data_IF_618408283495
#
_entry.id   IF_618408283495
#
_cell.length_a   1.000
_cell.length_b   1.000
_cell.length_c   1.000
_cell.angle_alpha   90.00
_cell.angle_beta   90.00
_cell.angle_gamma   90.00
#
_symmetry.space_group_name_H-M   'P 1'
#
loop_
_entity.id
_entity.type
_entity.pdbx_description
1 polymer ?
#
# COMPACT_ATOMS: atom_id res chain seq x y z
N UNK A 1 2.52 -13.58 13.22
CA UNK A 1 1.80 -12.70 14.15
C UNK A 1 2.45 -11.33 14.25
N UNK A 2 2.67 -10.35 13.79
CA UNK A 2 3.05 -8.91 14.09
C UNK A 2 2.51 -8.85 15.57
N UNK A 3 3.57 -9.26 16.91
CA UNK A 3 3.03 -8.34 17.94
C UNK A 3 3.40 -7.36 17.97
N UNK A 4 2.40 -6.33 17.99
CA UNK A 4 1.97 -4.84 18.18
C UNK A 4 4.06 -5.03 18.69
N UNK A 5 4.87 -4.42 18.52
CA UNK A 5 6.13 -3.98 18.99
C UNK A 5 6.03 -3.16 20.12
N UNK A 6 5.20 -2.32 20.06
CA UNK A 6 4.60 -1.31 21.33
C UNK A 6 3.73 -0.92 21.63
N UNK A 7 3.57 -1.71 22.92
CA UNK A 7 1.67 -1.90 23.34
C UNK A 7 1.16 -1.12 23.98
N UNK A 8 1.93 0.53 24.05
CA UNK A 8 1.47 1.59 24.20
C UNK A 8 0.89 2.83 23.17
N UNK A 9 1.33 2.29 22.16
CA UNK A 9 0.45 3.12 20.86
C UNK A 9 -0.93 2.98 20.65
N UNK A 10 -1.99 3.96 20.12
CA UNK A 10 -3.28 3.78 20.48
C UNK A 10 -3.66 3.25 18.94
N UNK A 11 -4.60 2.36 18.72
CA UNK A 11 -4.87 2.28 17.57
C UNK A 11 -5.30 3.07 16.26
N UNK A 12 -5.60 4.04 16.96
CA UNK A 12 -5.90 5.30 15.95
C UNK A 12 -5.05 6.31 15.69
N UNK A 13 -3.47 5.87 16.07
CA UNK A 13 -2.69 6.79 16.11
C UNK A 13 -1.58 5.91 14.41
N UNK A 14 -1.85 4.16 14.97
CA UNK A 14 -1.18 3.67 13.70
C UNK A 14 -2.17 3.44 12.59
N UNK A 15 -3.66 3.63 12.74
CA UNK A 15 -4.25 3.92 11.39
C UNK A 15 -3.89 5.14 10.93
N UNK A 16 -3.58 6.39 11.09
CA UNK A 16 -3.38 7.51 11.28
C UNK A 16 -1.80 7.55 10.25
N UNK A 17 -0.76 7.08 11.01
CA UNK A 17 0.32 6.86 10.14
C UNK A 17 0.16 6.01 8.78
N UNK A 18 -0.23 5.30 9.21
CA UNK A 18 -0.93 4.14 7.80
C UNK A 18 -1.86 5.06 6.60
N UNK A 19 -2.30 5.93 7.14
CA UNK A 19 -3.41 7.10 5.99
C UNK A 19 -2.04 7.62 5.47
N UNK A 20 -1.65 8.21 6.32
CA UNK A 20 -0.67 9.28 5.62
C UNK A 20 0.25 8.22 4.28
N UNK A 21 0.54 7.09 5.01
CA UNK A 21 1.62 6.71 4.10
C UNK A 21 0.73 5.89 2.67
N UNK A 22 -0.66 5.72 2.75
CA UNK A 22 -1.44 5.39 2.11
C UNK A 22 -1.90 6.49 1.33
N UNK A 23 -2.10 7.68 1.53
CA UNK A 23 -2.31 9.10 1.33
C UNK A 23 -0.56 9.70 -0.23
N UNK A 24 0.43 9.23 0.54
CA UNK A 24 1.66 9.81 0.12
C UNK A 24 1.87 8.43 -1.23
N UNK A 25 1.47 7.03 -1.71
CA UNK A 25 1.25 6.11 -2.22
C UNK A 25 0.21 6.62 -3.61
N UNK A 26 -0.94 7.07 -3.19
CA UNK A 26 -1.90 7.53 -4.17
C UNK A 26 -1.32 8.91 -4.57
N UNK A 27 -1.02 9.66 -3.93
CA UNK A 27 -0.07 11.12 -4.27
C UNK A 27 0.36 10.89 -5.56
N UNK A 28 1.80 10.04 -5.54
CA UNK A 28 2.65 9.66 -5.92
C UNK A 28 2.45 8.96 -7.19
N UNK A 29 1.14 8.16 -7.54
CA UNK A 29 0.92 7.15 -8.46
C UNK A 29 -0.29 7.97 -9.21
N UNK A 30 -1.33 9.21 -9.01
CA UNK A 30 -1.85 9.90 -9.44
C UNK A 30 -1.24 11.18 -9.97
N UNK A 31 0.44 11.43 -9.51
CA UNK A 31 1.34 12.09 -10.43
C UNK A 31 1.47 11.46 -11.73
N UNK A 32 1.39 10.32 -12.18
CA UNK A 32 1.89 9.64 -13.24
C UNK A 32 0.93 9.93 -14.24
N UNK A 33 1.05 10.90 -15.09
CA UNK A 33 0.57 11.19 -16.29
C UNK A 33 -0.39 9.52 -17.37
N UNK A 34 0.72 8.69 -17.56
CA UNK A 34 0.51 7.38 -18.46
C UNK A 34 0.94 6.78 -16.79
N UNK A 35 0.22 5.49 -17.02
CA UNK A 35 0.98 4.27 -16.06
C UNK A 35 1.71 3.37 -16.68
N UNK A 36 3.14 3.01 -15.74
CA UNK A 36 3.55 1.86 -16.54
C UNK A 36 2.83 1.20 -16.74
N UNK A 37 2.92 -0.50 -17.11
CA UNK A 37 2.20 -1.59 -17.60
C UNK A 37 1.86 -2.40 -16.73
N UNK A 38 1.23 -2.39 -15.74
CA UNK A 38 1.28 -3.90 -14.94
C UNK A 38 2.16 -5.23 -15.04
N UNK A 39 2.33 -5.36 -14.38
CA UNK A 39 3.46 -7.21 -14.30
C UNK A 39 2.66 -8.10 -13.59
N UNK A 40 2.69 -9.73 -14.43
CA UNK A 40 2.35 -10.25 -13.50
C UNK A 40 2.95 -11.04 -12.09
N UNK A 41 2.06 -10.79 -11.32
CA UNK A 41 2.65 -10.93 -9.89
C UNK A 41 2.74 -12.25 -9.77
N UNK A 42 4.65 -12.04 -9.27
CA UNK A 42 5.19 -13.46 -8.71
C UNK A 42 4.62 -13.41 -6.79
N UNK A 43 4.40 -14.87 -6.63
CA UNK A 43 3.47 -14.99 -5.19
C UNK A 43 4.71 -15.72 -4.85
N UNK A 44 5.27 -15.57 -3.32
CA UNK A 44 6.42 -16.43 -2.87
C UNK A 44 5.68 -16.58 -1.96
N UNK A 45 4.99 -17.96 -1.51
CA UNK A 45 4.02 -18.56 -1.06
C UNK A 45 5.00 -18.89 0.73
N UNK A 46 6.29 -18.95 0.10
CA UNK A 46 6.93 -19.94 1.64
C UNK A 46 7.42 -18.04 2.12
N UNK A 47 7.64 -17.33 1.74
CA UNK A 47 8.37 -15.57 2.20
C UNK A 47 6.58 -15.46 2.83
N UNK A 48 5.54 -15.54 2.23
CA UNK A 48 4.10 -15.37 3.21
C UNK A 48 4.14 -15.67 4.18
N UNK A 49 4.14 -17.04 4.40
CA UNK A 49 4.08 -17.64 5.55
C UNK A 49 5.34 -17.85 6.41
N UNK A 50 6.32 -17.26 6.45
CA UNK A 50 7.16 -16.58 7.04
C UNK A 50 6.61 -15.31 7.73
N UNK A 51 6.05 -14.61 6.95
CA UNK A 51 5.86 -13.26 7.38
C UNK A 51 4.78 -13.38 7.89
N UNK A 52 3.66 -14.08 7.79
CA UNK A 52 2.26 -14.38 8.36
C UNK A 52 2.22 -14.97 9.79
N UNK A 53 3.08 -16.26 9.50
CA UNK A 53 3.00 -16.88 10.69
C UNK A 53 2.01 -18.18 10.86
N UNK A 54 1.31 -17.96 12.14
CA UNK A 54 -0.02 -18.91 11.92
C UNK A 54 -0.94 -18.85 11.20
N UNK A 55 -0.66 -17.28 10.54
CA UNK A 55 -1.96 -16.80 9.38
C UNK A 55 -1.41 -16.84 8.38
N UNK A 56 -0.08 -17.71 7.74
CA UNK A 56 0.72 -17.59 5.79
C UNK A 56 -0.49 -18.14 5.40
N UNK A 57 -1.06 -19.31 5.70
CA UNK A 57 -1.70 -20.22 4.55
C UNK A 57 -2.97 -19.46 4.42
N UNK A 58 -3.63 -18.75 5.11
CA UNK A 58 -4.72 -17.85 4.40
C UNK A 58 -4.22 -16.84 4.00
N UNK A 59 -3.19 -15.78 3.97
CA UNK A 59 -3.10 -15.05 3.49
C UNK A 59 -2.43 -15.57 1.95
N UNK A 60 -1.47 -16.77 2.11
CA UNK A 60 -0.88 -17.28 0.83
C UNK A 60 -2.52 -17.15 -0.29
N UNK A 61 -3.34 -18.36 0.04
CA UNK A 61 -5.23 -18.29 -0.45
C UNK A 61 -4.79 -16.46 -0.91
N UNK A 62 -5.36 -15.55 0.08
CA UNK A 62 -5.72 -14.26 -0.30
C UNK A 62 -4.87 -13.78 -1.40
N UNK A 63 -3.17 -13.34 -1.24
CA UNK A 63 -2.71 -13.01 -2.34
C UNK A 63 -2.81 -13.89 -3.86
N UNK A 64 -2.91 -15.31 -3.70
CA UNK A 64 -3.28 -15.45 -5.30
C UNK A 64 -4.86 -15.67 -5.56
N UNK A 65 -5.84 -15.31 -4.79
CA UNK A 65 -7.09 -14.92 -5.07
C UNK A 65 -7.62 -14.12 -5.27
N UNK A 66 -6.46 -12.23 -5.62
CA UNK A 66 -6.43 -11.34 -6.06
C UNK A 66 -5.51 -11.22 -7.22
N UNK A 67 -4.49 -12.01 -7.19
CA UNK A 67 -3.66 -11.59 -8.28
C UNK A 67 -4.14 -12.12 -9.62
N UNK A 68 -3.72 -10.66 -10.92
CA UNK A 68 -4.13 -11.72 -12.12
C UNK A 68 -3.21 -12.36 -12.73
N UNK A 69 -3.73 -13.22 -13.51
CA UNK A 69 -3.15 -13.96 -14.49
C UNK A 69 -2.51 -13.12 -15.88
N UNK A 70 -1.45 -13.66 -16.75
CA UNK A 70 -1.26 -13.11 -17.61
C UNK A 70 -2.35 -12.56 -18.53
N UNK A 71 -2.73 -13.24 -18.92
CA UNK A 71 -4.33 -12.81 -19.61
C UNK A 71 -4.94 -11.55 -18.76
N UNK A 72 -5.60 -11.90 -17.75
CA UNK A 72 -6.06 -10.70 -17.28
C UNK A 72 -5.46 -9.55 -16.65
N UNK A 73 -4.31 -9.60 -16.73
CA UNK A 73 -3.02 -8.67 -16.50
C UNK A 73 -3.12 -7.74 -18.26
N UNK A 74 -3.00 -8.67 -18.98
CA UNK A 74 -2.98 -8.19 -20.49
C UNK A 74 -4.39 -7.05 -20.49
N UNK A 75 -5.46 -7.56 -20.60
CA UNK A 75 -6.81 -6.77 -20.16
C UNK A 75 -6.85 -5.57 -19.61
N UNK A 76 -6.35 -5.63 -18.17
CA UNK A 76 -6.00 -4.41 -17.16
C UNK A 76 -5.17 -3.37 -17.93
N UNK A 77 -4.18 -3.87 -18.50
CA UNK A 77 -3.08 -2.87 -19.37
C UNK A 77 -4.03 -2.25 -20.26
N UNK A 78 -5.15 -3.25 -21.08
CA UNK A 78 -5.37 -2.18 -22.21
C UNK A 78 -6.54 -1.34 -21.58
N UNK A 79 -6.74 -1.96 -20.65
CA UNK A 79 -8.15 -0.90 -20.27
C UNK A 79 -7.41 0.28 -19.28
N UNK A 80 -6.36 0.38 -18.72
CA UNK A 80 -5.62 1.13 -17.85
C UNK A 80 -5.02 2.02 -18.79
N UNK A 81 -4.44 1.76 -19.68
CA UNK A 81 -4.38 2.65 -21.04
C UNK A 81 -4.75 3.11 -21.79
N UNK A 82 -6.64 3.18 -21.67
CA UNK A 82 -7.77 3.86 -22.35
C UNK A 82 -8.25 4.91 -21.09
N UNK A 83 -8.32 4.40 -19.76
CA UNK A 83 -9.25 4.71 -19.10
C UNK A 83 -8.59 5.49 -18.11
N UNK A 84 -7.35 6.04 -17.56
CA UNK A 84 -6.52 5.83 -16.45
C UNK A 84 -6.54 7.67 -17.05
N UNK A 85 -6.57 8.25 -17.73
CA UNK A 85 -6.68 9.86 -17.66
C UNK A 85 -8.26 10.72 -17.18
N UNK A 86 -9.19 9.94 -17.71
CA UNK A 86 -10.56 9.85 -16.98
C UNK A 86 -9.92 10.06 -15.81
N UNK A 87 -10.56 8.67 -14.89
CA UNK A 87 -10.37 8.07 -13.47
C UNK A 87 -9.30 8.88 -12.86
N UNK A 88 -8.31 9.10 -13.38
CA UNK A 88 -6.71 10.07 -12.50
C UNK A 88 -7.40 11.32 -12.46
N UNK A 89 -8.32 12.22 -13.61
CA UNK A 89 -9.48 13.28 -12.98
C UNK A 89 -10.14 13.13 -12.14
N UNK A 90 -10.88 12.41 -12.15
CA UNK A 90 -12.14 11.91 -11.09
C UNK A 90 -11.12 11.82 -10.00
N UNK A 91 -10.31 10.80 -9.82
CA UNK A 91 -9.43 10.61 -8.52
C UNK A 91 -9.37 12.14 -7.62
N UNK A 92 -8.35 12.99 -8.43
CA UNK A 92 -8.03 14.43 -8.32
C UNK A 92 -8.56 15.06 -7.58
N UNK A 93 -10.30 14.93 -8.09
CA UNK A 93 -11.38 15.47 -7.71
C UNK A 93 -11.86 15.59 -6.06
N UNK A 94 -11.61 13.90 -5.98
CA UNK A 94 -12.21 13.86 -4.89
C UNK A 94 -11.08 13.46 -3.71
N UNK A 95 -9.69 13.48 -3.97
CA UNK A 95 -8.82 12.86 -2.95
C UNK A 95 -8.53 14.40 -2.09
N UNK A 96 -8.54 14.05 -0.51
CA UNK A 96 -7.75 15.15 -0.26
C UNK A 96 -6.57 14.92 -0.19
N UNK A 97 -6.16 16.53 -1.00
CA UNK A 97 -4.40 17.10 -0.85
C UNK A 97 -3.72 16.61 0.40
N UNK A 98 -2.45 16.09 0.31
CA UNK A 98 -1.87 15.43 1.23
C UNK A 98 -1.45 16.54 2.20
N UNK A 99 -0.85 17.58 1.73
CA UNK A 99 -0.77 19.17 2.42
C UNK A 99 -1.63 19.61 3.83
N UNK A 100 -3.08 19.19 3.56
CA UNK A 100 -4.19 19.09 4.22
C UNK A 100 -4.27 17.89 5.36
N UNK A 101 -3.96 16.87 4.98
CA UNK A 101 -3.83 15.62 6.13
C UNK A 101 -3.01 16.08 6.99
N UNK A 102 -1.51 16.60 6.22
CA UNK A 102 -0.46 16.98 7.62
C UNK A 102 -0.59 18.18 8.06
N UNK A 103 -1.49 18.87 7.46
CA UNK A 103 -1.60 20.30 8.16
C UNK A 103 -2.67 19.85 9.79
N UNK A 104 -3.61 18.67 9.29
CA UNK A 104 -4.24 17.91 10.50
C UNK A 104 -3.57 17.63 11.36
N UNK A 105 -2.78 16.34 11.00
CA UNK A 105 -2.36 15.99 11.83
C UNK A 105 -1.20 16.65 12.91
N UNK A 106 -0.22 17.68 12.11
CA UNK A 106 0.06 18.50 13.23
C UNK A 106 -0.67 19.39 14.05
N UNK A 107 -1.80 19.62 13.87
CA UNK A 107 -2.81 20.67 14.40
C UNK A 107 -3.51 19.42 15.72
N UNK A 108 -3.31 18.62 15.76
CA UNK A 108 -4.28 17.72 16.22
C UNK A 108 -2.82 16.70 17.13
N UNK A 109 -1.55 17.07 17.28
CA UNK A 109 -0.40 16.46 17.80
C UNK A 109 -0.33 15.11 17.18
N UNK A 110 -1.16 14.47 16.28
CA UNK A 110 -1.01 13.16 16.22
C UNK A 110 -0.02 12.80 15.56
N UNK A 111 0.80 11.66 15.95
CA UNK A 111 2.34 11.31 15.18
C UNK A 111 1.96 10.79 13.59
N UNK A 112 2.80 11.63 12.85
CA UNK A 112 2.70 11.38 11.35
C UNK A 112 3.87 10.70 10.27
N UNK A 113 4.87 9.74 11.52
CA UNK A 113 5.46 8.84 10.88
C UNK A 113 5.95 7.90 12.05
N UNK A 114 6.28 6.44 11.29
CA UNK A 114 6.38 5.49 12.10
C UNK A 114 7.33 5.28 13.13
N UNK A 115 8.31 6.22 12.95
CA UNK A 115 8.92 6.81 13.91
C UNK A 115 8.51 7.41 15.02
N UNK A 116 7.37 8.40 15.44
CA UNK A 116 6.93 8.78 15.95
C UNK A 116 5.96 8.06 16.75
N UNK A 117 5.70 6.75 16.38
CA UNK A 117 5.13 5.72 17.15
C UNK A 117 6.03 5.08 17.63
N UNK A 118 7.27 5.10 17.63
CA UNK A 118 7.88 4.41 18.28
C UNK A 118 8.42 2.65 17.51
N UNK A 119 7.88 2.80 15.94
CA UNK A 119 8.28 1.87 14.74
C UNK A 119 9.57 1.80 14.70
N UNK A 120 10.20 0.52 14.95
CA UNK A 120 11.46 0.57 14.11
C UNK A 120 11.44 0.70 12.77
N UNK A 121 12.37 1.45 12.14
CA UNK A 121 12.67 1.83 10.75
C UNK A 121 12.72 0.66 10.02
N UNK A 122 13.58 -0.50 10.30
CA UNK A 122 14.00 -1.69 9.49
C UNK A 122 12.53 -2.10 9.70
N UNK A 123 11.64 -2.04 10.44
CA UNK A 123 10.36 -2.93 10.57
C UNK A 123 9.24 -2.57 9.38
N UNK A 124 8.94 -1.27 9.29
CA UNK A 124 7.77 -0.36 8.32
C UNK A 124 7.68 -0.47 7.16
N UNK A 125 9.12 -0.35 6.48
CA UNK A 125 9.09 -0.70 5.26
C UNK A 125 8.53 -2.37 4.80
N UNK A 126 9.23 -3.79 5.61
CA UNK A 126 8.72 -4.70 5.68
C UNK A 126 7.31 -4.79 5.79
N UNK A 127 6.63 -3.99 7.19
CA UNK A 127 5.17 -4.03 6.77
C UNK A 127 4.21 -3.01 5.94
N UNK A 128 4.13 -1.83 4.82
CA UNK A 128 4.08 -1.51 4.08
C UNK A 128 4.12 -2.31 2.43
N UNK A 129 5.25 -3.14 2.41
CA UNK A 129 5.34 -4.05 1.02
C UNK A 129 4.23 -5.39 1.36
N UNK A 130 4.19 -5.80 3.02
CA UNK A 130 3.37 -7.23 2.93
C UNK A 130 1.53 -6.79 3.66
N UNK A 131 1.51 -5.50 3.49
CA UNK A 131 0.49 -5.03 3.89
C UNK A 131 -0.78 -5.52 2.64
N UNK A 132 -0.28 -5.12 1.51
CA UNK A 132 -1.30 -5.85 0.46
C UNK A 132 -1.69 -7.52 0.33
N UNK A 133 -0.77 -8.06 1.22
CA UNK A 133 -1.04 -9.99 1.38
C UNK A 133 -2.27 -10.19 2.83
N UNK A 134 -2.80 -9.12 3.46
CA UNK A 134 -4.08 -8.93 4.51
C UNK A 134 -5.15 -8.77 4.09
N UNK A 135 -5.31 -8.26 2.86
CA UNK A 135 -6.95 -8.05 2.22
C UNK A 135 -6.97 -8.76 0.94
N UNK A 136 -8.42 -9.21 0.89
CA UNK A 136 -9.07 -10.28 -0.28
C UNK A 136 -9.85 -9.24 -1.40
N UNK A 137 -9.53 -7.90 -1.10
CA UNK A 137 -9.55 -6.31 -2.07
C UNK A 137 -7.91 -6.41 -2.75
N UNK A 138 -7.89 -6.08 -3.91
CA UNK A 138 -6.66 -5.39 -4.65
C UNK A 138 -7.29 -4.30 -4.35
N UNK A 139 -5.93 -3.65 -3.83
CA UNK A 139 -6.01 -2.37 -3.12
C UNK A 139 -4.81 -1.44 -3.86
N UNK A 140 -4.75 -0.13 -3.69
CA UNK A 140 -3.39 0.96 -4.12
C UNK A 140 -1.96 0.33 -3.72
N UNK A 141 -1.85 -0.51 -2.63
CA UNK A 141 -0.77 -1.41 -2.60
C UNK A 141 -0.32 -2.34 -3.44
N UNK A 142 -1.83 -3.06 -4.37
CA UNK A 142 -1.78 -3.93 -5.00
C UNK A 142 -1.71 -3.37 -6.71
N UNK A 143 -1.60 -2.32 -6.39
CA UNK A 143 -1.72 -1.38 -8.13
C UNK A 143 -0.08 -0.78 -8.15
N UNK A 144 0.57 -0.52 -6.83
CA UNK A 144 1.76 -0.13 -6.40
C UNK A 144 2.89 -1.23 -7.13
N UNK A 145 2.46 -2.77 -6.29
CA UNK A 145 3.27 -3.61 -6.63
C UNK A 145 3.41 -3.91 -7.77
N UNK A 146 2.29 -4.25 -8.90
CA UNK A 146 2.03 -5.00 -9.80
C UNK A 146 2.54 -3.41 -10.87
N UNK A 147 2.28 -2.53 -10.38
CA UNK A 147 3.35 -1.07 -11.18
C UNK A 147 4.65 -1.65 -11.02
N UNK A 148 4.86 -2.04 -10.27
CA UNK A 148 6.67 -1.60 -9.79
C UNK A 148 7.04 -0.60 -9.26
N UNK A 149 6.33 -0.11 -8.30
CA UNK A 149 6.19 1.04 -7.93
C UNK A 149 6.72 0.72 -6.15
N UNK A 150 6.29 -0.44 -5.50
CA UNK A 150 5.81 -0.30 -4.15
C UNK A 150 7.10 -0.47 -3.18
N UNK A 151 8.08 -1.43 -3.65
CA UNK A 151 9.60 -1.35 -3.08
C UNK A 151 10.35 -0.24 -3.09
N UNK A 152 10.44 0.78 -4.41
CA UNK A 152 11.06 2.03 -4.17
C UNK A 152 10.15 2.66 -2.97
N UNK A 153 8.96 2.74 -3.29
CA UNK A 153 7.65 3.61 -2.38
C UNK A 153 7.92 3.11 -0.78
N UNK A 154 8.46 2.18 -0.44
CA UNK A 154 8.43 1.54 0.95
C UNK A 154 9.36 1.92 1.51
N UNK A 155 10.82 1.48 0.75
CA UNK A 155 12.22 1.70 1.42
C UNK A 155 12.58 3.24 1.51
N UNK A 156 11.57 4.64 1.22
CA UNK A 156 11.91 5.59 1.43
C UNK A 156 10.28 6.12 2.55
N UNK A 157 9.79 5.28 3.05
CA UNK A 157 8.66 5.30 4.31
C UNK A 157 9.32 4.88 5.69
N UNK A 158 9.07 6.20 6.28
CA UNK A 158 9.56 6.46 7.60
C UNK A 158 8.51 6.37 8.68
#
# INVERSE_FOLDING_TARGET
MFANPHPGTLHGEQVGVATLTASRLQARILALETLPPLQVRRIDDEKIRRMHGKSGDEMVKVAHGKAFDAEATRVMNERLEREWPDLRSELLEIMLPLEKLLAAYAASGTPSTAGGLGIDPCFYPQAVLNARDVRDRWTILDLAGDLGLLEEFAEHEE
#
